data_IF_824679686614
#
_entry.id   IF_824679686614
#
_cell.length_a   1.000
_cell.length_b   1.000
_cell.length_c   1.000
_cell.angle_alpha   90.00
_cell.angle_beta   90.00
_cell.angle_gamma   90.00
#
_symmetry.space_group_name_H-M   'P 1'
#
loop_
_entity.id
_entity.type
_entity.pdbx_description
1 polymer ?
#
# COMPACT_ATOMS: atom_id res chain seq x y z
N UNK A 1 9.68 -4.81 -2.59
CA UNK A 1 9.21 -3.32 -1.62
C UNK A 1 8.04 -3.30 -1.22
N UNK A 2 7.37 -2.59 0.01
CA UNK A 2 6.22 -2.68 0.63
C UNK A 2 5.04 -1.42 0.11
N UNK A 3 4.01 -1.77 0.08
CA UNK A 3 3.30 -0.20 -0.14
C UNK A 3 3.88 0.75 0.62
N UNK A 4 4.34 1.90 0.10
CA UNK A 4 4.36 3.37 0.09
C UNK A 4 5.49 3.55 1.56
N UNK A 5 6.37 2.32 1.19
CA UNK A 5 7.62 2.41 2.37
C UNK A 5 9.30 3.09 2.40
N UNK A 6 8.69 4.05 1.30
CA UNK A 6 9.78 4.80 0.63
C UNK A 6 10.95 4.07 0.22
N UNK A 7 10.94 3.02 -0.59
CA UNK A 7 11.94 2.40 -1.30
C UNK A 7 12.18 2.86 -2.48
N UNK A 8 13.54 3.38 -2.78
CA UNK A 8 13.80 3.97 -3.98
C UNK A 8 13.97 2.41 -4.98
N UNK A 9 13.76 2.48 -6.35
CA UNK A 9 13.90 1.95 -7.59
C UNK A 9 15.45 2.09 -8.24
N UNK A 10 16.45 1.62 -8.00
CA UNK A 10 17.75 1.58 -8.42
C UNK A 10 18.03 0.65 -9.81
N UNK A 11 18.46 1.43 -10.63
CA UNK A 11 18.76 1.04 -12.11
C UNK A 11 20.35 1.11 -12.37
N UNK A 12 21.34 0.34 -12.64
CA UNK A 12 22.68 0.64 -13.33
C UNK A 12 22.17 0.72 -14.81
N UNK A 13 22.72 2.08 -15.43
CA UNK A 13 23.12 1.90 -16.62
C UNK A 13 24.26 1.53 -17.19
N UNK A 14 24.82 0.67 -18.21
CA UNK A 14 25.50 0.52 -18.88
C UNK A 14 25.67 1.35 -20.29
N UNK A 15 26.65 1.15 -20.92
CA UNK A 15 27.30 1.63 -21.67
C UNK A 15 27.39 0.84 -23.04
N UNK A 16 27.88 1.24 -24.35
CA UNK A 16 28.09 0.25 -25.34
C UNK A 16 29.26 -1.04 -24.87
N UNK A 17 30.02 -0.81 -23.96
CA UNK A 17 31.32 -1.34 -23.64
C UNK A 17 30.88 -2.13 -22.55
N UNK A 18 29.94 -2.41 -22.17
CA UNK A 18 29.31 -3.07 -20.91
C UNK A 18 29.75 -2.34 -19.30
N UNK A 19 30.36 -1.10 -19.20
CA UNK A 19 30.74 0.10 -18.31
C UNK A 19 29.63 0.86 -17.67
N UNK A 20 29.57 1.25 -16.44
CA UNK A 20 28.40 2.30 -16.16
C UNK A 20 29.13 3.37 -16.92
N UNK A 21 28.25 4.15 -17.20
CA UNK A 21 27.73 5.43 -17.83
C UNK A 21 28.29 6.31 -16.39
N UNK A 22 28.49 7.49 -17.38
CA UNK A 22 28.68 8.40 -16.44
C UNK A 22 27.88 9.08 -15.40
N UNK A 23 27.89 10.75 -15.04
CA UNK A 23 27.02 11.28 -14.35
C UNK A 23 26.17 11.84 -15.32
N UNK A 24 24.98 12.84 -14.87
CA UNK A 24 23.74 13.32 -15.93
C UNK A 24 23.52 12.78 -17.11
N UNK A 25 23.19 11.30 -17.42
CA UNK A 25 23.03 10.92 -18.41
C UNK A 25 21.62 11.21 -18.25
N UNK A 26 20.37 11.34 -19.33
CA UNK A 26 19.13 11.26 -18.99
C UNK A 26 18.52 9.81 -19.44
N UNK A 27 17.70 9.09 -18.20
CA UNK A 27 17.57 7.78 -18.66
C UNK A 27 15.67 8.42 -18.24
N UNK A 28 15.22 7.32 -19.51
CA UNK A 28 13.39 7.77 -19.45
C UNK A 28 13.33 6.44 -18.43
N UNK A 29 12.72 6.48 -17.35
CA UNK A 29 11.71 5.34 -17.20
C UNK A 29 10.28 5.32 -17.42
N UNK A 30 9.65 4.09 -17.56
CA UNK A 30 8.27 4.03 -17.81
C UNK A 30 7.91 3.40 -16.39
N UNK A 31 6.62 3.76 -15.66
CA UNK A 31 6.10 2.82 -14.90
C UNK A 31 4.77 3.07 -14.47
N UNK A 32 4.14 1.98 -14.77
CA UNK A 32 2.40 2.34 -14.41
C UNK A 32 2.15 3.50 -15.08
N UNK A 33 1.79 3.66 -16.44
CA UNK A 33 1.75 4.40 -17.54
C UNK A 33 2.46 5.46 -17.04
N UNK A 34 3.15 6.02 -16.38
CA UNK A 34 4.00 7.28 -16.52
C UNK A 34 4.93 6.77 -16.67
N UNK A 35 6.05 7.94 -16.67
CA UNK A 35 6.80 8.28 -17.58
C UNK A 35 7.86 9.57 -16.77
N UNK A 36 9.16 8.93 -16.42
CA UNK A 36 9.66 9.98 -15.71
C UNK A 36 11.50 9.95 -16.29
N UNK A 37 11.98 11.18 -16.98
CA UNK A 37 12.93 11.47 -16.96
C UNK A 37 13.82 11.48 -15.95
N UNK A 38 15.03 10.78 -15.45
CA UNK A 38 15.98 10.78 -14.32
C UNK A 38 17.63 10.83 -14.79
N UNK A 39 18.38 11.64 -14.36
CA UNK A 39 19.92 11.84 -14.57
C UNK A 39 20.58 10.43 -13.78
N UNK A 40 21.49 9.88 -14.26
CA UNK A 40 22.36 8.81 -13.69
C UNK A 40 23.22 9.94 -12.58
N UNK A 41 23.62 9.20 -11.61
CA UNK A 41 25.21 9.78 -10.47
C UNK A 41 26.08 9.10 -10.91
N UNK A 42 27.18 9.70 -10.51
CA UNK A 42 28.92 9.49 -10.59
C UNK A 42 29.00 8.12 -11.01
N UNK A 43 28.07 7.19 -10.30
CA UNK A 43 28.24 5.85 -10.15
C UNK A 43 27.19 4.99 -11.64
N UNK A 44 26.70 5.76 -12.47
CA UNK A 44 25.96 5.37 -13.50
C UNK A 44 24.33 4.82 -12.98
N UNK A 45 23.90 5.17 -11.70
CA UNK A 45 22.42 4.91 -11.11
C UNK A 45 21.80 5.83 -11.46
N UNK A 46 20.32 5.54 -11.73
CA UNK A 46 19.17 6.47 -11.70
C UNK A 46 18.73 5.64 -10.98
N UNK A 47 17.51 6.58 -9.97
CA UNK A 47 17.18 6.17 -8.45
C UNK A 47 15.53 7.16 -8.65
N UNK A 48 14.31 6.02 -8.94
CA UNK A 48 12.79 6.80 -9.09
C UNK A 48 12.11 6.16 -7.82
N UNK A 49 12.01 6.97 -6.60
CA UNK A 49 11.34 7.06 -5.59
C UNK A 49 9.92 6.43 -6.34
N UNK A 50 9.52 5.56 -5.09
CA UNK A 50 8.12 4.59 -5.27
C UNK A 50 6.79 5.65 -5.50
N UNK A 51 6.06 5.65 -5.80
CA UNK A 51 4.95 7.35 -6.15
C UNK A 51 4.20 6.04 -5.10
N UNK A 52 3.21 7.15 -4.12
CA UNK A 52 2.20 6.52 -2.78
C UNK A 52 1.06 5.87 -3.79
N UNK A 53 0.92 6.19 -5.11
CA UNK A 53 -0.01 5.82 -6.26
C UNK A 53 -0.02 4.17 -6.69
N UNK A 54 0.82 3.81 -6.56
CA UNK A 54 1.29 2.16 -6.99
C UNK A 54 0.97 1.32 -5.76
N UNK A 55 -0.31 1.05 -6.42
CA UNK A 55 -0.63 0.16 -5.24
C UNK A 55 -0.50 -1.04 -5.20
N UNK A 56 -0.37 -1.93 -3.90
CA UNK A 56 0.18 -3.42 -4.17
C UNK A 56 -0.54 -4.40 -5.16
N UNK A 57 0.45 -4.64 -5.99
CA UNK A 57 0.38 -5.39 -7.33
C UNK A 57 1.81 -5.50 -8.06
N UNK A 58 1.81 -6.78 -9.37
CA UNK A 58 2.99 -6.23 -10.11
C UNK A 58 2.86 -5.11 -11.44
N UNK A 59 4.18 -4.91 -11.40
CA UNK A 59 4.47 -3.84 -12.32
C UNK A 59 5.49 -4.29 -13.54
N UNK A 60 5.36 -3.84 -14.53
CA UNK A 60 6.40 -3.66 -15.08
C UNK A 60 7.32 -2.09 -15.55
N UNK A 61 8.12 -2.07 -15.12
CA UNK A 61 9.48 -1.05 -15.33
C UNK A 61 9.78 -1.14 -16.52
N UNK A 62 9.75 -0.22 -16.81
CA UNK A 62 10.53 0.11 -18.56
C UNK A 62 11.60 1.19 -18.48
N UNK A 63 12.53 0.55 -18.74
CA UNK A 63 13.92 2.10 -18.26
C UNK A 63 14.77 1.94 -19.90
N UNK A 64 14.96 3.13 -20.88
CA UNK A 64 15.17 3.66 -22.14
C UNK A 64 16.62 4.69 -21.74
N UNK A 65 17.67 3.95 -22.52
CA UNK A 65 18.92 4.92 -22.66
C UNK A 65 19.48 4.81 -24.13
N UNK A 66 19.62 5.42 -24.81
CA UNK A 66 19.86 5.93 -26.25
C UNK A 66 19.25 4.94 -27.29
N UNK A 67 17.96 4.67 -27.06
CA UNK A 67 17.27 3.77 -27.73
C UNK A 67 17.14 2.40 -27.20
N UNK A 68 18.12 1.70 -26.41
CA UNK A 68 18.20 0.38 -25.70
C UNK A 68 16.95 0.56 -24.44
N UNK A 69 16.39 -0.88 -24.46
CA UNK A 69 15.57 -0.60 -23.67
C UNK A 69 15.67 -2.01 -22.52
N UNK A 70 15.55 -2.08 -21.23
CA UNK A 70 15.87 -3.04 -20.47
C UNK A 70 14.42 -3.15 -19.51
N UNK A 71 13.88 -4.12 -19.28
CA UNK A 71 12.37 -4.32 -18.71
C UNK A 71 12.38 -5.24 -17.38
N UNK A 72 12.09 -4.45 -15.87
CA UNK A 72 12.35 -5.38 -14.66
C UNK A 72 10.89 -5.53 -14.14
N UNK A 73 10.81 -6.30 -13.43
CA UNK A 73 9.68 -6.79 -12.51
C UNK A 73 9.59 -5.71 -11.44
N UNK A 74 8.58 -5.06 -11.10
CA UNK A 74 8.49 -4.49 -9.30
C UNK A 74 7.44 -5.16 -8.75
N UNK A 75 7.54 -5.58 -7.81
CA UNK A 75 6.22 -6.45 -6.63
C UNK A 75 6.16 -5.53 -5.54
N UNK A 76 5.11 -4.38 -5.82
CA UNK A 76 4.29 -4.10 -4.43
C UNK A 76 3.46 -5.06 -3.33
N UNK A 77 4.27 -5.03 -2.47
CA UNK A 77 3.53 -6.05 -1.17
C UNK A 77 2.28 -5.78 -0.84
N UNK A 78 1.55 -6.21 -0.31
CA UNK A 78 0.60 -5.42 0.79
C UNK A 78 1.17 -5.25 2.33
N UNK A 79 1.02 -4.28 2.67
CA UNK A 79 1.34 -3.92 4.23
C UNK A 79 0.35 -4.08 5.07
N UNK A 80 -1.10 -3.67 4.76
CA UNK A 80 -2.10 -3.61 5.05
C UNK A 80 -2.93 -5.05 5.33
N UNK A 81 -3.63 -5.08 6.83
CA UNK A 81 -3.92 -6.21 7.06
C UNK A 81 -4.68 -6.26 8.03
N UNK A 82 -6.04 -7.13 7.72
CA UNK A 82 -7.15 -7.39 8.60
C UNK A 82 -8.18 -8.59 8.69
N UNK A 83 -9.14 -9.21 9.53
CA UNK A 83 -9.75 -9.96 9.28
C UNK A 83 -11.25 -9.48 8.84
N UNK A 84 -11.78 -11.33 9.26
CA UNK A 84 -13.38 -11.39 8.90
C UNK A 84 -13.83 -10.70 10.00
N UNK A 85 -14.99 -10.40 10.46
CA UNK A 85 -15.28 -10.10 11.85
C UNK A 85 -17.17 -10.66 11.64
N UNK A 86 -17.41 -11.16 12.88
CA UNK A 86 -18.46 -11.70 13.19
C UNK A 86 -18.96 -10.80 14.37
N UNK A 87 -20.23 -10.23 14.70
CA UNK A 87 -21.03 -9.36 15.71
C UNK A 87 -22.25 -9.74 15.93
N UNK A 88 -23.08 -10.02 17.26
CA UNK A 88 -24.19 -10.60 17.78
C UNK A 88 -24.85 -9.02 17.67
N UNK A 89 -25.92 -8.49 17.07
CA UNK A 89 -26.93 -7.58 17.23
C UNK A 89 -26.81 -6.86 18.72
N UNK A 90 -26.98 -7.57 20.24
CA UNK A 90 -27.16 -7.68 21.33
C UNK A 90 -26.21 -7.04 21.45
N UNK A 91 -24.46 -7.01 20.92
CA UNK A 91 -23.12 -6.81 21.52
C UNK A 91 -23.01 -5.05 22.23
N UNK A 92 -22.53 -4.56 23.37
CA UNK A 92 -22.05 -3.89 23.20
C UNK A 92 -21.28 -2.92 22.82
N UNK A 93 -20.03 -3.64 21.97
CA UNK A 93 -19.14 -2.79 21.31
C UNK A 93 -18.90 -4.07 20.60
N UNK A 94 -18.15 -3.87 19.10
CA UNK A 94 -17.21 -4.44 18.52
C UNK A 94 -16.42 -3.98 17.80
N UNK A 95 -15.18 -4.52 18.40
CA UNK A 95 -13.77 -4.22 18.32
C UNK A 95 -12.98 -4.68 17.05
N UNK A 96 -12.73 -3.61 16.21
CA UNK A 96 -11.72 -4.31 14.92
C UNK A 96 -10.51 -3.79 14.86
N UNK A 97 -9.69 -4.66 14.51
CA UNK A 97 -7.89 -4.25 14.69
C UNK A 97 -7.65 -4.67 12.85
N UNK A 98 -7.00 -3.70 12.83
CA UNK A 98 -6.37 -3.42 11.22
C UNK A 98 -4.92 -3.35 11.66
N UNK A 99 -3.95 -4.51 10.83
CA UNK A 99 -2.66 -4.20 11.29
C UNK A 99 -1.70 -4.03 9.84
N UNK A 100 -0.73 -2.52 9.79
CA UNK A 100 0.13 -2.23 9.17
C UNK A 100 1.16 -2.38 9.38
N UNK A 101 2.17 -3.41 8.61
CA UNK A 101 3.41 -3.31 8.77
C UNK A 101 3.78 -3.53 7.36
N UNK A 102 5.55 -3.01 7.74
CA UNK A 102 6.17 -3.86 6.07
C UNK A 102 7.19 -4.97 7.01
N UNK A 103 6.85 -6.05 6.33
CA UNK A 103 6.85 -7.55 6.65
C UNK A 103 7.04 -7.11 8.19
N UNK A 104 8.12 -7.23 9.01
CA UNK A 104 8.34 -7.77 10.60
C UNK A 104 8.03 -6.30 11.31
N UNK A 105 8.57 -5.08 10.33
CA UNK A 105 8.75 -3.88 11.27
C UNK A 105 7.19 -3.31 11.16
N UNK A 106 6.90 -2.71 12.20
CA UNK A 106 5.55 -1.96 13.09
C UNK A 106 5.74 -1.10 12.31
N UNK A 107 4.47 -0.06 11.50
CA UNK A 107 4.65 1.56 11.12
C UNK A 107 3.70 1.73 12.38
N UNK A 108 3.89 2.58 13.28
CA UNK A 108 3.42 3.35 14.57
C UNK A 108 2.95 4.96 13.58
N UNK A 109 1.91 5.15 15.03
CA UNK A 109 1.15 6.17 14.17
C UNK A 109 0.58 6.93 13.13
N UNK A 110 0.68 5.89 12.07
CA UNK A 110 -0.11 5.54 10.67
C UNK A 110 -1.62 5.99 10.66
N UNK A 111 -2.00 7.09 10.37
CA UNK A 111 -3.84 6.74 10.33
C UNK A 111 -3.99 5.95 9.36
N UNK A 112 -5.63 4.75 9.73
CA UNK A 112 -6.29 3.95 9.33
C UNK A 112 -7.66 4.48 9.04
N UNK A 113 -8.46 4.16 8.37
CA UNK A 113 -9.80 4.06 7.85
C UNK A 113 -10.89 3.29 7.77
N UNK A 114 -11.69 2.99 8.24
CA UNK A 114 -12.47 2.25 7.80
C UNK A 114 -13.84 2.83 7.63
N UNK A 115 -14.65 2.06 6.50
CA UNK A 115 -15.59 2.89 5.71
C UNK A 115 -16.61 1.35 6.15
N UNK A 116 -17.47 1.10 7.43
CA UNK A 116 -18.74 0.41 7.05
C UNK A 116 -20.34 1.09 6.86
N UNK A 117 -20.99 0.15 6.27
CA UNK A 117 -22.16 0.65 5.98
C UNK A 117 -22.35 2.29 6.15
N UNK A 118 -22.00 2.92 5.37
CA UNK A 118 -21.44 4.28 4.53
C UNK A 118 -20.88 5.21 5.88
N UNK A 119 -20.34 4.62 6.99
CA UNK A 119 -19.62 5.33 8.14
C UNK A 119 -18.43 4.75 7.96
N UNK A 120 -17.58 6.22 8.59
CA UNK A 120 -16.15 6.14 8.93
C UNK A 120 -16.02 6.06 9.78
N UNK A 121 -14.75 5.40 10.58
CA UNK A 121 -14.27 5.22 11.48
C UNK A 121 -12.50 5.36 11.36
N UNK A 122 -12.05 6.06 12.45
CA UNK A 122 -10.54 6.84 12.28
C UNK A 122 -9.90 5.99 13.39
N UNK A 123 -8.54 5.60 13.33
CA UNK A 123 -8.21 5.49 13.82
C UNK A 123 -6.34 5.31 13.70
N UNK A 124 -5.23 5.49 14.79
CA UNK A 124 -3.85 5.54 14.42
C UNK A 124 -3.33 4.10 14.88
N UNK A 125 -2.42 3.67 14.57
CA UNK A 125 -2.01 2.52 14.98
C UNK A 125 -0.41 2.80 15.95
N UNK A 126 -0.72 1.82 16.87
CA UNK A 126 -0.08 1.95 17.75
C UNK A 126 1.76 1.49 17.18
N UNK A 127 2.47 1.28 18.69
CA UNK A 127 3.96 0.70 18.47
C UNK A 127 4.26 -0.90 18.07
N UNK A 128 3.03 -1.48 17.67
CA UNK A 128 3.29 -2.91 17.27
C UNK A 128 2.25 -3.05 15.78
N UNK A 129 2.15 -1.38 15.25
CA UNK A 129 1.61 -1.11 14.03
C UNK A 129 -0.13 -1.44 13.91
N UNK A 130 -0.95 -1.58 14.92
CA UNK A 130 -1.99 -1.82 15.04
C UNK A 130 -3.00 -0.64 15.45
N UNK A 131 -4.03 -0.57 14.40
CA UNK A 131 -5.18 0.64 14.64
C UNK A 131 -6.30 -0.69 15.28
N UNK A 132 -6.78 0.00 16.35
CA UNK A 132 -8.29 -0.55 16.99
C UNK A 132 -9.64 0.26 16.55
N UNK A 133 -10.15 -0.13 16.25
CA UNK A 133 -11.87 0.84 16.25
C UNK A 133 -12.82 0.24 17.17
N UNK A 134 -12.99 0.78 18.00
CA UNK A 134 -14.20 0.02 18.74
C UNK A 134 -15.42 1.12 18.56
N UNK A 135 -16.13 0.17 17.47
CA UNK A 135 -17.99 0.23 17.13
C UNK A 135 -18.88 0.22 18.19
N UNK A 136 -19.61 1.26 18.35
CA UNK A 136 -20.18 1.53 19.66
C UNK A 136 -21.86 0.62 19.45
N UNK A 137 -22.34 0.01 20.29
CA UNK A 137 -24.12 -0.42 20.50
C UNK A 137 -24.71 0.18 19.57
N UNK A 138 -24.84 1.41 19.89
CA UNK A 138 -26.00 2.20 19.00
C UNK A 138 -25.83 2.43 17.39
N UNK A 139 -24.51 2.20 17.12
CA UNK A 139 -24.16 1.99 15.44
C UNK A 139 -24.31 0.40 15.08
N UNK A 140 -24.20 -0.58 16.20
CA UNK A 140 -24.63 -2.32 15.95
C UNK A 140 -25.92 -2.17 15.50
N UNK A 141 -27.09 -1.88 16.60
CA UNK A 141 -28.14 -1.88 16.40
C UNK A 141 -28.94 -1.31 15.08
N UNK A 142 -28.05 -0.14 14.22
CA UNK A 142 -28.28 0.34 12.95
C UNK A 142 -27.91 -1.08 11.47
N UNK A 143 -27.32 -2.12 12.34
CA UNK A 143 -26.97 -3.27 11.29
C UNK A 143 -28.01 -4.29 11.14
N UNK A 144 -28.43 -4.68 9.85
CA UNK A 144 -29.39 -5.68 10.03
C UNK A 144 -29.07 -7.28 10.46
N UNK A 145 -29.55 -8.21 11.12
CA UNK A 145 -29.33 -9.21 11.63
C UNK A 145 -29.40 -10.34 9.82
N UNK A 146 -28.17 -11.60 10.20
CA UNK A 146 -28.06 -11.75 8.77
C UNK A 146 -27.76 -11.38 8.19
N UNK A 147 -27.19 -10.20 7.75
CA UNK A 147 -26.72 -9.34 6.80
C UNK A 147 -24.97 -9.48 6.80
N UNK A 148 -24.71 -9.97 6.18
CA UNK A 148 -23.27 -9.35 5.63
C UNK A 148 -22.71 -7.81 5.07
N UNK A 149 -22.04 -7.71 5.59
CA UNK A 149 -21.50 -6.15 5.24
C UNK A 149 -19.80 -5.90 4.54
N UNK A 150 -19.85 -5.02 3.82
CA UNK A 150 -18.47 -5.43 3.25
C UNK A 150 -17.87 -3.70 3.95
N UNK A 151 -16.61 -4.32 4.51
CA UNK A 151 -15.69 -2.88 5.63
C UNK A 151 -15.10 -2.86 4.34
N UNK A 152 -14.33 -1.24 3.60
CA UNK A 152 -13.34 -1.09 3.32
C UNK A 152 -12.70 -0.48 4.26
N UNK A 153 -11.54 -1.21 4.09
CA UNK A 153 -9.62 -0.79 5.11
C UNK A 153 -8.71 0.45 4.27
N UNK A 154 -8.62 0.91 4.40
CA UNK A 154 -7.99 2.16 3.95
C UNK A 154 -6.85 2.64 4.79
N UNK A 155 -5.34 2.72 4.27
CA UNK A 155 -3.81 3.35 4.32
C UNK A 155 -3.87 4.45 3.46
N UNK A 156 -3.82 5.76 3.06
CA UNK A 156 -3.77 6.33 2.23
C UNK A 156 -4.58 5.92 0.74
N UNK A 157 -3.96 5.64 -0.34
CA UNK A 157 -4.46 5.16 -1.62
C UNK A 157 -4.55 3.64 -1.50
N UNK A 158 -4.18 2.86 -0.41
CA UNK A 158 -4.36 1.36 -0.70
C UNK A 158 -5.37 0.92 0.28
N UNK A 159 -6.68 0.15 -0.71
CA UNK A 159 -7.94 -0.27 0.12
C UNK A 159 -8.46 -1.86 0.04
N UNK A 160 -8.10 -2.20 1.44
CA UNK A 160 -8.44 -3.52 1.47
C UNK A 160 -10.18 -3.68 1.48
N UNK A 161 -10.98 -5.08 1.34
CA UNK A 161 -12.45 -4.99 1.76
C UNK A 161 -12.11 -6.51 2.61
N UNK A 162 -12.73 -6.43 3.45
CA UNK A 162 -13.03 -7.13 4.41
C UNK A 162 -14.73 -7.47 4.60
N UNK A 163 -14.96 -8.30 5.18
CA UNK A 163 -16.44 -9.17 6.02
C UNK A 163 -17.17 -8.76 7.50
N UNK A 164 -17.87 -8.14 7.54
CA UNK A 164 -18.35 -8.33 8.76
C UNK A 164 -20.11 -8.99 8.48
N UNK A 165 -19.94 -10.01 9.19
CA UNK A 165 -21.60 -10.95 9.81
C UNK A 165 -22.09 -10.80 10.72
N UNK A 166 -23.20 -10.16 11.04
CA UNK A 166 -23.94 -9.55 11.83
C UNK A 166 -25.19 -10.94 12.18
N UNK A 167 -24.54 -11.52 13.32
CA UNK A 167 -25.49 -13.15 13.83
C UNK A 167 -27.03 -12.70 13.96
N UNK A 168 -27.46 -13.75 13.94
CA UNK A 168 -28.84 -13.81 14.36
C UNK A 168 -29.24 -13.75 15.75
#
# INVERSE_FOLDING_TARGET
>A
MYYYDGSKFKVAILGDDAKVVGANQVVTIKLNKKTYYLKTDAKGFVRLKMPNTLKPGTYKLTAIYKGEIDKKTVKVKQNLKTKKYTVKKSAKKLVIKATLKNGKKALKNKKITIKLNGKKFTAKTNKKGIAKFTIKKKYIKKLKKGKKYTMKVTYLKNTIKTTLKVKR
#
